data_IF_431105261951
#
_entry.id   IF_431105261951
#
_cell.length_a   1.000
_cell.length_b   1.000
_cell.length_c   1.000
_cell.angle_alpha   90.00
_cell.angle_beta   90.00
_cell.angle_gamma   90.00
#
_symmetry.space_group_name_H-M   'P 1'
#
loop_
_entity.id
_entity.type
_entity.pdbx_description
1 polymer ?
#
# COMPACT_ATOMS: atom_id res chain seq x y z
N UNK A 1 4.28 -37.40 6.34
CA UNK A 1 4.07 -37.25 7.91
C UNK A 1 3.09 -36.65 8.20
N UNK A 2 2.81 -35.43 8.19
CA UNK A 2 1.82 -34.31 8.33
C UNK A 2 0.44 -34.68 7.96
N UNK A 3 0.42 -34.55 6.74
CA UNK A 3 -0.69 -34.95 5.62
C UNK A 3 -0.94 -35.92 6.14
N UNK A 4 -0.30 -37.30 6.28
CA UNK A 4 -0.66 -38.80 6.03
C UNK A 4 -1.53 -38.62 7.49
N UNK A 5 -1.05 -37.92 8.64
CA UNK A 5 -2.21 -37.99 10.13
C UNK A 5 -3.28 -36.98 9.84
N UNK A 6 -2.97 -35.88 9.36
CA UNK A 6 -4.53 -35.16 9.19
C UNK A 6 -5.27 -35.63 8.04
N UNK A 7 -4.88 -36.45 6.95
CA UNK A 7 -5.75 -36.38 6.01
C UNK A 7 -6.34 -34.95 6.01
N UNK A 8 -5.51 -33.94 5.70
CA UNK A 8 -5.46 -32.58 5.41
C UNK A 8 -4.54 -32.37 4.59
N UNK A 9 -4.75 -31.30 3.09
CA UNK A 9 -3.19 -31.46 2.03
C UNK A 9 -2.64 -29.71 3.13
N UNK A 10 -1.07 -29.44 3.10
CA UNK A 10 -0.59 -28.28 4.08
C UNK A 10 -0.66 -27.29 2.70
N UNK A 11 -0.82 -25.97 3.59
CA UNK A 11 -0.94 -24.76 2.71
C UNK A 11 -0.04 -24.47 3.39
N UNK A 12 1.35 -23.60 2.79
CA UNK A 12 1.90 -22.90 3.15
C UNK A 12 2.05 -21.40 2.71
N UNK A 13 1.39 -20.80 3.86
CA UNK A 13 1.81 -19.19 3.07
C UNK A 13 2.75 -18.22 3.74
N UNK A 14 3.38 -17.68 2.98
CA UNK A 14 4.83 -16.86 3.20
C UNK A 14 4.75 -15.33 2.57
N UNK A 15 4.43 -14.70 3.80
CA UNK A 15 4.12 -13.41 3.79
C UNK A 15 4.93 -12.25 3.77
N UNK A 16 4.66 -11.01 3.03
CA UNK A 16 5.86 -10.22 3.45
C UNK A 16 7.18 -10.21 2.69
N UNK A 17 7.10 -11.13 2.01
CA UNK A 17 8.26 -11.06 0.87
C UNK A 17 8.15 -9.62 -0.25
N UNK A 18 7.14 -9.14 -0.50
CA UNK A 18 6.91 -7.81 -1.05
C UNK A 18 7.59 -6.82 -0.70
N UNK A 19 8.02 -6.87 0.70
CA UNK A 19 8.74 -5.71 1.53
C UNK A 19 10.61 -5.88 1.21
N UNK A 20 11.20 -7.41 0.28
CA UNK A 20 11.88 -7.18 0.12
C UNK A 20 12.97 -6.05 -1.12
N UNK A 21 13.73 -5.96 -1.17
CA UNK A 21 14.91 -4.78 -2.22
C UNK A 21 14.72 -5.36 -2.99
N UNK A 22 14.05 -4.56 -4.50
CA UNK A 22 13.93 -4.92 -5.78
C UNK A 22 15.74 -6.09 -6.38
N UNK A 23 17.08 -5.10 -5.65
CA UNK A 23 18.13 -5.90 -5.93
C UNK A 23 18.04 -7.67 -5.30
N UNK A 24 17.40 -7.39 -4.75
CA UNK A 24 17.32 -8.77 -4.11
C UNK A 24 16.16 -9.91 -4.88
N UNK A 25 15.08 -9.36 -5.04
CA UNK A 25 13.84 -10.14 -5.84
C UNK A 25 14.61 -11.02 -7.40
N UNK A 26 15.45 -10.76 -8.10
CA UNK A 26 15.94 -11.09 -9.26
C UNK A 26 16.73 -12.63 -8.54
N UNK A 27 17.43 -12.37 -7.47
CA UNK A 27 17.97 -13.62 -6.89
C UNK A 27 17.06 -14.60 -6.46
N UNK A 28 15.92 -14.37 -5.78
CA UNK A 28 15.01 -15.10 -5.60
C UNK A 28 13.88 -15.65 -6.40
N UNK A 29 13.54 -14.91 -7.02
CA UNK A 29 12.60 -15.50 -7.86
C UNK A 29 13.00 -15.32 -9.27
N UNK A 30 14.25 -14.83 -9.81
CA UNK A 30 14.32 -15.01 -11.45
C UNK A 30 15.61 -16.54 -10.91
N UNK A 31 16.21 -16.24 -10.60
CA UNK A 31 17.47 -17.72 -10.49
C UNK A 31 16.89 -18.87 -9.19
N UNK A 32 15.90 -18.45 -8.33
CA UNK A 32 16.05 -20.05 -7.17
C UNK A 32 14.48 -19.96 -7.19
N UNK A 33 13.38 -19.83 -7.55
CA UNK A 33 12.20 -20.39 -8.35
C UNK A 33 11.80 -21.33 -7.87
N UNK A 34 12.69 -21.81 -9.01
CA UNK A 34 12.03 -23.42 -8.63
C UNK A 34 12.53 -24.15 -7.91
N UNK A 35 13.70 -24.02 -6.68
CA UNK A 35 13.78 -24.73 -5.73
C UNK A 35 12.55 -24.13 -4.70
N UNK A 36 11.92 -23.05 -4.56
CA UNK A 36 10.62 -22.52 -3.59
C UNK A 36 9.73 -23.37 -3.94
N UNK A 37 9.12 -23.68 -5.39
CA UNK A 37 8.15 -24.13 -6.13
C UNK A 37 8.26 -26.14 -6.02
N UNK A 38 9.83 -26.42 -5.92
CA UNK A 38 9.97 -28.00 -5.94
C UNK A 38 9.04 -28.86 -4.71
N UNK A 39 8.44 -28.10 -3.22
CA UNK A 39 7.73 -28.77 -2.62
C UNK A 39 6.52 -29.16 -3.05
N UNK A 40 6.30 -30.59 -2.79
CA UNK A 40 4.44 -31.06 -2.98
C UNK A 40 3.44 -30.52 -2.20
N UNK A 41 3.74 -29.20 -1.22
CA UNK A 41 2.32 -28.82 -1.10
C UNK A 41 1.70 -27.40 -1.59
N UNK A 42 1.02 -26.85 -1.41
CA UNK A 42 0.25 -25.61 -1.62
C UNK A 42 1.02 -24.23 -0.96
N UNK A 43 0.89 -23.52 -2.02
CA UNK A 43 2.43 -22.05 -1.50
C UNK A 43 1.15 -20.90 -1.82
N UNK A 44 1.20 -19.82 -1.11
CA UNK A 44 0.35 -18.89 -1.13
C UNK A 44 1.64 -17.63 -0.53
N UNK A 45 2.57 -16.69 -1.67
CA UNK A 45 3.44 -16.28 -1.53
C UNK A 45 3.07 -14.63 -2.18
N UNK A 46 3.63 -14.10 -1.10
CA UNK A 46 3.73 -12.57 -1.66
C UNK A 46 4.67 -11.81 -2.75
N UNK A 47 4.68 -11.32 -3.36
CA UNK A 47 5.94 -10.64 -3.97
C UNK A 47 5.48 -9.07 -4.09
N UNK A 48 6.71 -8.31 -4.43
CA UNK A 48 6.54 -7.07 -4.83
C UNK A 48 5.92 -6.40 -6.26
N UNK A 49 5.06 -5.62 -6.55
CA UNK A 49 4.13 -5.13 -7.78
C UNK A 49 5.49 -4.73 -8.69
N UNK A 50 6.18 -3.73 -8.11
CA UNK A 50 7.74 -3.33 -9.14
C UNK A 50 8.35 -4.70 -9.83
N UNK A 51 8.33 -5.69 -9.34
CA UNK A 51 9.34 -6.60 -10.03
C UNK A 51 8.01 -7.36 -11.22
N UNK A 52 6.73 -7.03 -11.05
CA UNK A 52 6.14 -8.01 -12.28
C UNK A 52 6.48 -6.91 -13.43
N UNK A 53 7.08 -6.10 -13.31
CA UNK A 53 7.63 -4.98 -14.43
C UNK A 53 8.64 -5.64 -15.16
N UNK A 54 9.21 -6.59 -15.03
CA UNK A 54 10.33 -7.03 -15.60
C UNK A 54 9.75 -8.07 -16.24
N UNK A 55 10.03 -7.76 -17.60
CA UNK A 55 9.26 -8.90 -18.40
C UNK A 55 9.81 -10.35 -18.06
N UNK A 56 11.06 -10.13 -18.01
CA UNK A 56 11.70 -12.15 -18.26
C UNK A 56 11.42 -12.32 -16.28
N UNK A 57 11.41 -12.13 -15.34
CA UNK A 57 11.03 -12.54 -14.07
C UNK A 57 9.66 -12.37 -14.16
N UNK A 58 8.86 -11.68 -15.04
CA UNK A 58 7.47 -12.08 -14.87
C UNK A 58 6.93 -12.83 -15.63
N UNK A 59 7.86 -13.39 -16.98
CA UNK A 59 7.75 -14.84 -17.52
C UNK A 59 7.91 -16.49 -16.84
N UNK A 60 8.85 -15.88 -16.27
CA UNK A 60 9.41 -16.75 -15.01
C UNK A 60 8.47 -17.35 -14.09
N UNK A 61 7.44 -16.17 -13.20
CA UNK A 61 6.74 -16.32 -12.66
C UNK A 61 5.66 -17.06 -12.80
N UNK A 62 5.20 -16.26 -14.02
CA UNK A 62 3.58 -17.14 -14.68
C UNK A 62 3.99 -18.50 -14.97
N UNK A 63 5.30 -18.89 -15.66
CA UNK A 63 5.70 -20.13 -15.99
C UNK A 63 5.52 -21.37 -14.74
N UNK A 64 6.07 -20.92 -13.69
CA UNK A 64 6.67 -21.53 -12.39
C UNK A 64 5.05 -21.37 -11.37
N UNK A 65 4.54 -20.50 -11.48
CA UNK A 65 3.06 -20.62 -10.73
C UNK A 65 2.11 -20.62 -11.81
N UNK A 66 2.45 -21.25 -12.67
CA UNK A 66 0.72 -21.75 -13.81
C UNK A 66 0.08 -20.81 -14.08
N UNK A 67 0.45 -19.46 -13.83
CA UNK A 67 -0.17 -17.97 -13.83
C UNK A 67 -1.10 -18.19 -13.04
N UNK A 68 -0.90 -18.32 -11.88
CA UNK A 68 -1.85 -17.93 -10.99
C UNK A 68 -1.11 -16.74 -9.75
N UNK A 69 -0.65 -15.93 -10.61
CA UNK A 69 -0.62 -14.63 -10.12
C UNK A 69 -1.64 -14.00 -10.08
N UNK A 70 -2.14 -13.71 -8.56
CA UNK A 70 -3.12 -12.55 -8.22
C UNK A 70 -2.27 -10.92 -7.81
N UNK A 71 -3.09 -10.29 -8.33
CA UNK A 71 -2.57 -8.91 -8.26
C UNK A 71 -3.79 -8.55 -6.63
N UNK A 72 -3.22 -8.25 -6.02
CA UNK A 72 -3.96 -7.18 -5.21
C UNK A 72 -4.50 -5.58 -5.74
N UNK A 73 -6.18 -5.17 -6.08
CA UNK A 73 -5.97 -4.43 -6.66
C UNK A 73 -5.92 -2.87 -5.45
N UNK A 74 -5.70 -2.03 -6.23
CA UNK A 74 -5.88 -0.42 -4.96
C UNK A 74 -6.84 -0.30 -5.30
N UNK A 75 -8.54 0.53 -4.37
CA UNK A 75 -9.08 0.39 -4.42
C UNK A 75 -9.14 1.85 -5.16
N UNK A 76 -10.26 2.04 -5.86
CA UNK A 76 -10.69 3.20 -6.65
C UNK A 76 -11.39 4.25 -5.88
N UNK A 77 -11.28 5.15 -5.19
CA UNK A 77 -11.50 6.34 -4.44
C UNK A 77 -12.47 7.34 -5.76
N UNK A 78 -11.27 7.69 -6.47
CA UNK A 78 -11.73 8.38 -7.39
C UNK A 78 -11.86 7.90 -8.82
N UNK A 79 -12.61 8.69 -9.87
CA UNK A 79 -11.42 8.57 -11.45
C UNK A 79 -10.04 9.15 -11.63
N UNK A 80 -9.85 8.51 -12.42
CA UNK A 80 -8.21 9.38 -12.66
C UNK A 80 -8.34 10.92 -13.32
N UNK A 81 -9.27 11.32 -13.31
CA UNK A 81 -9.47 12.76 -14.23
C UNK A 81 -10.13 13.62 -12.37
N UNK A 82 -10.72 13.00 -11.84
CA UNK A 82 -10.97 13.62 -10.24
C UNK A 82 -10.18 14.08 -9.31
N UNK A 83 -9.11 13.01 -9.18
CA UNK A 83 -8.53 12.40 -8.15
C UNK A 83 -7.57 13.90 -7.45
N UNK A 84 -7.19 14.77 -8.49
CA UNK A 84 -6.30 15.78 -7.77
C UNK A 84 -7.32 16.95 -7.99
N UNK A 85 -8.92 16.93 -8.44
CA UNK A 85 -9.88 18.33 -7.99
C UNK A 85 -10.12 18.32 -6.52
N UNK A 86 -10.41 19.62 -6.26
CA UNK A 86 -10.60 20.09 -4.75
C UNK A 86 -12.09 19.51 -4.51
N UNK A 87 -13.03 19.40 -5.32
CA UNK A 87 -14.42 18.86 -5.33
C UNK A 87 -14.39 17.62 -5.96
N UNK A 88 -13.25 17.10 -5.80
CA UNK A 88 -13.47 15.54 -6.11
C UNK A 88 -14.34 14.77 -4.61
N UNK A 89 -15.65 13.54 -5.41
CA UNK A 89 -16.31 13.07 -4.33
C UNK A 89 -15.79 11.53 -4.71
N UNK A 90 -15.25 10.95 -3.42
CA UNK A 90 -14.85 9.75 -3.22
C UNK A 90 -16.20 8.38 -3.62
N UNK A 91 -15.92 7.82 -4.52
CA UNK A 91 -16.67 6.52 -4.72
C UNK A 91 -17.24 6.13 -2.86
N UNK A 92 -18.86 6.11 -2.74
CA UNK A 92 -19.22 5.85 -1.29
C UNK A 92 -19.27 3.92 -1.15
N UNK A 93 -19.47 3.66 -1.62
CA UNK A 93 -19.06 1.76 -1.90
C UNK A 93 -17.64 1.69 -1.44
N UNK A 94 -16.85 2.20 -2.20
CA UNK A 94 -15.23 1.89 -1.80
C UNK A 94 -15.24 2.28 -0.37
N UNK A 95 -15.08 3.41 0.18
CA UNK A 95 -15.52 4.40 1.42
C UNK A 95 -15.96 3.35 2.26
N UNK A 96 -17.02 2.74 2.20
CA UNK A 96 -17.99 1.73 2.79
C UNK A 96 -17.17 1.06 2.99
N UNK A 97 -16.35 0.03 2.26
CA UNK A 97 -15.76 -1.36 1.56
C UNK A 97 -14.50 -1.09 3.18
N UNK A 98 -13.65 -0.17 2.81
CA UNK A 98 -12.43 0.23 3.45
C UNK A 98 -12.50 0.31 4.71
N UNK A 99 -14.05 0.95 5.09
CA UNK A 99 -14.31 0.94 6.92
C UNK A 99 -14.54 0.14 7.25
N UNK A 100 -15.50 -0.85 6.78
CA UNK A 100 -15.63 -2.66 6.89
C UNK A 100 -14.36 -2.97 7.11
N UNK A 101 -13.40 -2.95 6.80
CA UNK A 101 -12.20 -3.75 6.48
C UNK A 101 -11.49 -3.33 8.45
N UNK A 102 -11.79 -1.86 8.78
CA UNK A 102 -11.30 -1.61 10.11
C UNK A 102 -12.37 -1.49 11.12
N UNK A 103 -13.59 -1.64 11.07
CA UNK A 103 -14.77 -1.98 12.00
C UNK A 103 -14.44 -3.28 12.25
N UNK A 104 -14.14 -4.43 11.56
CA UNK A 104 -13.83 -5.33 11.58
C UNK A 104 -12.71 -6.19 12.11
N UNK A 105 -11.87 -4.68 13.12
CA UNK A 105 -10.40 -4.90 13.76
C UNK A 105 -10.01 -4.21 14.82
N UNK A 106 -11.07 -3.01 14.67
CA UNK A 106 -11.10 -1.82 15.68
C UNK A 106 -12.72 -1.82 15.96
N UNK A 107 -12.96 -1.30 17.25
CA UNK A 107 -14.73 -1.26 17.61
C UNK A 107 -14.39 0.32 17.21
N UNK A 108 -15.86 0.53 16.33
CA UNK A 108 -15.94 1.72 15.73
C UNK A 108 -16.42 2.62 16.50
N UNK A 109 -16.93 2.52 17.86
CA UNK A 109 -16.30 3.09 19.22
C UNK A 109 -15.43 3.75 19.70
N UNK A 110 -14.33 3.22 19.08
CA UNK A 110 -12.85 4.06 19.20
C UNK A 110 -12.30 5.09 17.89
N UNK A 111 -13.10 5.14 17.33
CA UNK A 111 -12.79 6.02 16.04
C UNK A 111 -13.91 7.16 15.82
N UNK A 112 -13.65 8.21 15.70
CA UNK A 112 -14.42 9.04 15.20
C UNK A 112 -14.61 8.97 13.56
N UNK A 113 -16.13 8.64 13.00
CA UNK A 113 -16.39 8.29 12.06
C UNK A 113 -15.51 9.56 10.80
N UNK A 114 -16.10 10.32 10.72
CA UNK A 114 -15.20 11.62 10.13
C UNK A 114 -13.59 11.22 9.90
N UNK A 115 -13.01 10.88 10.74
CA UNK A 115 -11.47 10.48 10.79
C UNK A 115 -11.08 9.18 9.92
N UNK A 116 -12.33 8.43 10.34
CA UNK A 116 -11.81 6.64 9.81
C UNK A 116 -12.12 7.34 8.34
N UNK A 117 -13.35 7.78 7.73
CA UNK A 117 -13.69 8.38 6.15
C UNK A 117 -12.34 9.28 5.92
N UNK A 118 -11.15 10.17 6.45
CA UNK A 118 -10.15 10.65 6.14
C UNK A 118 -8.95 9.59 6.21
N UNK A 119 -8.95 8.91 6.85
CA UNK A 119 -8.32 7.31 6.99
C UNK A 119 -8.10 6.50 5.11
N UNK A 120 -9.27 6.67 4.77
CA UNK A 120 -9.68 5.67 3.62
C UNK A 120 -8.94 6.64 2.80
N UNK A 121 -8.99 8.35 2.62
CA UNK A 121 -8.74 9.17 1.80
C UNK A 121 -7.65 9.02 2.06
N UNK A 122 -6.87 8.94 3.07
CA UNK A 122 -5.09 9.11 3.36
C UNK A 122 -4.73 8.12 2.57
N UNK A 123 -5.22 6.49 2.72
CA UNK A 123 -4.78 5.60 2.24
C UNK A 123 -4.71 5.49 0.61
N UNK A 124 -5.15 6.28 -0.36
CA UNK A 124 -5.33 6.28 -1.81
C UNK A 124 -5.81 4.93 -1.96
N UNK A 125 -6.49 4.36 -1.32
CA UNK A 125 -7.24 3.23 -1.46
C UNK A 125 -6.38 1.61 -1.57
N UNK A 126 -4.86 1.99 -1.02
CA UNK A 126 -3.85 1.30 -1.09
C UNK A 126 -4.37 0.50 0.55
N UNK A 127 -4.67 -0.85 0.27
CA UNK A 127 -5.22 -1.87 2.02
C UNK A 127 -4.08 -1.74 2.57
N UNK A 128 -2.55 -2.00 1.87
CA UNK A 128 -1.72 -1.83 3.07
C UNK A 128 -1.43 -0.55 3.89
N UNK A 129 -1.59 0.74 3.23
CA UNK A 129 -1.47 2.25 3.49
C UNK A 129 -2.76 2.52 4.93
N UNK A 130 -3.98 1.66 4.13
CA UNK A 130 -4.93 1.62 5.06
C UNK A 130 -4.56 1.07 6.96
N UNK A 131 -4.24 0.12 6.70
CA UNK A 131 -3.71 -0.42 7.72
C UNK A 131 -2.62 0.16 8.43
N UNK A 132 -1.79 0.80 7.74
CA UNK A 132 -0.43 1.69 7.87
C UNK A 132 -1.21 2.89 9.18
N UNK A 133 -1.26 3.44 8.51
CA UNK A 133 -2.09 4.99 8.77
C UNK A 133 -2.86 4.24 10.40
N UNK A 134 -3.97 3.80 9.87
CA UNK A 134 -4.75 3.19 11.63
C UNK A 134 -3.90 2.71 12.39
N UNK A 135 -2.76 1.78 11.89
CA UNK A 135 -2.07 1.29 12.81
C UNK A 135 -0.73 2.43 13.49
N UNK A 136 -1.03 3.51 13.02
CA UNK A 136 0.20 4.42 13.44
C UNK A 136 -0.71 5.89 14.53
N UNK A 137 -1.85 5.72 14.24
CA UNK A 137 -3.07 6.23 14.69
C UNK A 137 -3.61 5.63 16.15
N UNK A 138 -3.47 4.64 16.36
CA UNK A 138 -3.41 3.06 17.41
C UNK A 138 -2.02 3.55 18.41
N UNK A 139 -0.54 3.84 17.74
CA UNK A 139 0.14 3.99 18.25
C UNK A 139 0.31 5.43 19.27
N UNK A 140 -0.23 6.54 17.95
CA UNK A 140 -0.32 7.88 18.73
C UNK A 140 -1.35 7.66 20.29
N UNK A 141 -2.65 7.06 19.99
CA UNK A 141 -3.59 7.01 21.00
C UNK A 141 -2.75 6.22 22.16
N UNK A 142 -2.27 4.88 21.90
CA UNK A 142 -1.38 4.36 23.17
C UNK A 142 -0.24 4.99 24.17
N UNK A 143 0.32 5.33 23.23
CA UNK A 143 0.99 6.74 23.83
C UNK A 143 0.19 7.50 24.99
N UNK A 144 -1.00 8.08 24.38
CA UNK A 144 -1.93 8.45 25.19
C UNK A 144 -2.13 8.25 26.53
N UNK A 145 -2.61 7.07 26.58
CA UNK A 145 -3.30 6.01 27.20
C UNK A 145 -2.01 5.82 28.44
N UNK A 146 -1.00 5.04 27.86
CA UNK A 146 0.25 5.37 29.10
C UNK A 146 0.59 6.27 29.75
N UNK A 147 0.40 7.72 29.38
CA UNK A 147 0.49 8.78 30.14
C UNK A 147 -0.61 9.53 30.90
N UNK A 148 -1.79 8.95 30.27
CA UNK A 148 -2.47 9.48 30.80
C UNK A 148 -4.01 8.17 31.24
N UNK A 149 -3.82 7.04 32.38
CA UNK A 149 -4.18 5.95 32.63
C UNK A 149 -5.64 5.96 32.49
N UNK A 150 -5.99 7.23 33.68
CA UNK A 150 -7.56 7.13 33.68
C UNK A 150 -8.47 7.96 33.01
N UNK A 151 -7.66 8.42 31.71
CA UNK A 151 -8.70 9.04 30.18
C UNK A 151 -9.08 7.64 29.76
N UNK A 152 -10.71 7.75 29.89
CA UNK A 152 -11.15 6.73 29.36
C UNK A 152 -12.16 7.19 27.82
N UNK A 153 -11.61 8.47 27.57
CA UNK A 153 -12.51 8.97 26.47
C UNK A 153 -11.50 9.29 25.21
N UNK A 154 -10.27 8.86 25.45
CA UNK A 154 -9.53 8.61 24.10
C UNK A 154 -9.92 7.62 22.83
N UNK A 155 -10.00 8.83 21.76
CA UNK A 155 -10.28 8.15 20.60
C UNK A 155 -9.18 8.64 19.54
N UNK A 156 -9.40 7.67 18.06
CA UNK A 156 -8.97 7.86 17.40
C UNK A 156 -9.75 8.79 16.60
N UNK A 157 -9.07 10.22 16.66
CA UNK A 157 -9.99 11.70 16.39
C UNK A 157 -8.85 12.30 15.30
N UNK A 158 -9.39 13.58 14.80
CA UNK A 158 -8.63 14.16 14.12
C UNK A 158 -7.40 14.80 14.07
N UNK A 159 -7.11 14.91 15.74
CA UNK A 159 -5.60 15.30 16.33
C UNK A 159 -4.87 14.30 16.02
N UNK A 160 -5.44 13.01 16.40
CA UNK A 160 -4.73 11.49 16.44
C UNK A 160 -4.17 11.33 15.16
N UNK A 161 -5.17 11.03 13.96
CA UNK A 161 -4.68 11.28 12.54
C UNK A 161 -3.85 12.37 12.10
N UNK A 162 -3.62 13.82 11.91
CA UNK A 162 -2.98 14.68 12.11
C UNK A 162 -1.41 14.65 12.27
N UNK A 163 -1.34 13.77 13.83
CA UNK A 163 0.30 13.39 14.16
C UNK A 163 0.35 12.30 13.30
N UNK A 164 -0.52 11.17 13.42
CA UNK A 164 -0.11 10.06 12.42
C UNK A 164 0.90 10.47 11.01
N UNK A 165 -0.14 11.18 10.40
CA UNK A 165 0.08 11.79 8.71
C UNK A 165 1.42 12.53 9.45
N UNK A 166 1.46 13.29 10.05
CA UNK A 166 2.83 14.10 10.18
C UNK A 166 4.03 13.01 10.50
N UNK A 167 3.74 12.40 11.18
CA UNK A 167 5.27 11.45 11.38
C UNK A 167 5.24 10.26 9.78
N UNK A 168 4.36 10.03 9.30
CA UNK A 168 4.42 9.35 7.88
C UNK A 168 4.91 10.52 7.04
N UNK A 169 4.79 11.30 6.90
CA UNK A 169 4.96 12.49 5.91
C UNK A 169 6.72 12.88 5.76
N UNK A 170 7.27 12.52 7.62
CA UNK A 170 8.65 13.14 7.55
C UNK A 170 9.39 11.86 6.80
N UNK A 171 8.90 10.60 7.45
CA UNK A 171 9.60 9.41 6.77
C UNK A 171 9.68 9.53 5.04
N UNK A 172 8.36 9.81 4.26
CA UNK A 172 8.07 10.30 2.92
C UNK A 172 9.54 11.21 2.42
N UNK A 173 9.58 12.28 3.28
CA UNK A 173 9.89 13.49 3.14
C UNK A 173 12.15 12.84 3.07
N UNK A 174 12.23 12.16 4.08
CA UNK A 174 13.91 11.34 3.87
C UNK A 174 14.37 11.25 3.03
N UNK A 175 13.37 10.71 2.12
CA UNK A 175 13.89 9.60 0.79
C UNK A 175 13.74 10.33 -0.77
N UNK A 176 13.17 11.33 -0.75
CA UNK A 176 12.79 12.18 -1.90
C UNK A 176 13.80 12.86 -2.24
N UNK A 177 14.77 12.82 -3.43
CA UNK A 177 15.72 13.35 -4.14
C UNK A 177 14.98 14.24 -5.37
N UNK A 178 16.04 15.09 -5.85
CA UNK A 178 15.49 16.07 -6.87
C UNK A 178 14.65 15.00 -8.02
N UNK A 179 15.64 13.93 -8.20
CA UNK A 179 15.19 12.99 -9.54
C UNK A 179 13.77 12.76 -9.27
N UNK A 180 13.52 12.46 -8.17
CA UNK A 180 12.52 11.59 -7.44
C UNK A 180 11.16 12.46 -7.35
N UNK A 181 11.12 13.92 -7.41
CA UNK A 181 10.58 15.01 -7.12
C UNK A 181 10.09 15.41 -8.42
N UNK A 182 11.08 15.29 -9.39
CA UNK A 182 10.42 15.18 -11.51
C UNK A 182 9.56 14.46 -11.72
N UNK A 183 9.40 13.36 -10.99
CA UNK A 183 9.08 11.43 -11.15
C UNK A 183 7.71 12.05 -10.58
N UNK A 184 7.63 12.49 -9.48
CA UNK A 184 5.87 12.79 -8.99
C UNK A 184 5.60 14.07 -9.14
N UNK A 185 6.15 15.03 -9.59
CA UNK A 185 5.09 15.68 -10.28
C UNK A 185 4.99 15.59 -11.81
N UNK A 186 5.58 15.08 -12.60
CA UNK A 186 5.30 14.37 -13.65
C UNK A 186 4.10 13.40 -13.38
N UNK A 187 3.91 12.72 -12.44
CA UNK A 187 2.98 11.76 -12.01
C UNK A 187 1.63 12.26 -12.16
N UNK A 188 1.85 13.21 -10.66
CA UNK A 188 0.72 14.38 -10.64
C UNK A 188 -0.20 14.60 -11.50
N UNK A 189 0.43 15.19 -11.93
CA UNK A 189 0.09 16.18 -13.17
C UNK A 189 -0.30 15.14 -14.79
N UNK A 190 0.03 14.13 -15.13
CA UNK A 190 -0.36 13.46 -16.13
C UNK A 190 -0.53 12.22 -16.23
N UNK A 191 -1.35 11.53 -14.22
CA UNK A 191 -1.36 10.58 -14.23
C UNK A 191 -0.95 9.47 -15.04
N UNK A 192 0.47 9.51 -15.23
CA UNK A 192 1.44 8.83 -16.53
C UNK A 192 2.90 8.92 -15.95
N UNK A 193 3.84 7.63 -15.41
CA UNK A 193 5.50 8.53 -15.71
C UNK A 193 6.12 8.50 -16.81
N UNK A 194 7.02 9.26 -17.19
CA UNK A 194 8.01 9.14 -18.59
C UNK A 194 8.25 8.19 -19.24
N UNK A 195 8.64 7.20 -18.12
CA UNK A 195 9.22 5.39 -18.74
C UNK A 195 9.03 5.19 -17.59
N UNK A 196 8.41 3.52 -17.82
CA UNK A 196 7.97 2.88 -17.05
C UNK A 196 8.63 2.07 -16.36
N UNK A 197 10.04 2.04 -16.85
CA UNK A 197 11.11 1.23 -17.08
C UNK A 197 12.21 2.02 -16.14
N UNK A 198 11.79 3.19 -15.62
CA UNK A 198 13.11 3.63 -15.11
C UNK A 198 12.93 3.44 -13.93
N UNK A 199 14.46 3.10 -13.43
CA UNK A 199 14.44 2.89 -11.91
C UNK A 199 14.36 3.97 -10.63
N UNK A 200 14.31 5.05 -10.74
CA UNK A 200 13.73 5.79 -9.83
C UNK A 200 11.98 5.47 -10.04
N UNK A 201 11.38 5.31 -10.40
CA UNK A 201 10.03 5.39 -10.68
C UNK A 201 9.77 3.70 -9.72
N UNK A 202 10.24 3.15 -10.27
CA UNK A 202 10.26 1.80 -9.90
C UNK A 202 10.79 1.72 -8.22
N UNK A 203 11.46 2.26 -8.00
CA UNK A 203 11.51 2.20 -6.74
C UNK A 203 10.50 3.17 -6.23
N UNK A 204 9.82 4.27 -6.11
CA UNK A 204 9.23 4.96 -5.88
C UNK A 204 7.70 4.07 -5.90
N UNK A 205 7.49 3.55 -6.69
CA UNK A 205 6.21 2.81 -6.82
C UNK A 205 6.34 1.66 -5.75
N UNK A 206 7.51 1.09 -5.32
CA UNK A 206 7.79 -0.16 -4.68
C UNK A 206 7.99 0.20 -3.07
N UNK A 207 8.49 2.04 -3.35
CA UNK A 207 8.11 2.38 -2.07
C UNK A 207 6.91 3.13 -1.26
N UNK A 208 5.84 3.26 -1.95
CA UNK A 208 4.00 3.58 -2.31
C UNK A 208 4.53 5.05 -2.80
N UNK A 209 5.24 5.93 -3.21
CA UNK A 209 5.18 7.11 -3.06
C UNK A 209 4.16 7.39 -4.65
N UNK A 210 4.09 6.60 -5.38
CA UNK A 210 3.28 6.34 -6.60
C UNK A 210 2.71 5.31 -6.63
N UNK A 211 1.28 5.75 -6.20
CA UNK A 211 0.20 4.61 -6.63
C UNK A 211 -0.53 3.94 -7.97
N UNK A 212 -0.69 2.75 -8.21
CA UNK A 212 -0.88 1.94 -9.56
C UNK A 212 -2.41 1.72 -9.32
N UNK A 213 -3.05 2.10 -10.15
CA UNK A 213 -4.59 1.90 -10.11
C UNK A 213 -4.74 1.07 -11.51
N UNK A 214 -5.55 0.18 -11.38
CA UNK A 214 -6.15 -1.24 -12.52
C UNK A 214 -7.63 -1.08 -12.27
N UNK A 215 -8.11 -0.59 -13.49
CA UNK A 215 -9.57 -0.71 -13.81
C UNK A 215 -10.44 -0.62 -14.90
N UNK A 216 -9.80 -1.48 -15.72
CA UNK A 216 -9.56 -1.05 -16.78
C UNK A 216 -8.73 -0.49 -18.00
N UNK A 217 -8.34 1.05 -17.13
CA UNK A 217 -7.19 1.42 -17.86
C UNK A 217 -6.05 1.07 -16.81
N UNK A 218 -4.63 0.96 -17.12
CA UNK A 218 -3.39 1.39 -16.02
C UNK A 218 -3.15 2.97 -16.01
N UNK A 219 -2.69 3.43 -14.91
CA UNK A 219 -2.64 4.49 -14.37
C UNK A 219 -2.16 4.72 -13.29
N UNK A 220 -1.13 5.75 -12.75
CA UNK A 220 -1.17 6.44 -11.56
C UNK A 220 -1.13 7.77 -10.90
N UNK A 221 -1.02 7.90 -9.82
CA UNK A 221 -1.33 9.10 -8.85
C UNK A 221 -0.59 8.99 -7.85
N UNK A 222 0.11 10.16 -7.20
CA UNK A 222 1.21 10.49 -5.84
C UNK A 222 -0.09 9.88 -4.84
N UNK A 223 0.51 9.18 -3.85
CA UNK A 223 0.48 8.88 -2.65
C UNK A 223 -0.47 10.51 -2.02
N UNK A 224 -1.49 10.04 -1.46
CA UNK A 224 -2.04 11.47 -0.42
C UNK A 224 -1.59 12.26 0.06
N UNK A 225 -0.46 11.42 1.25
CA UNK A 225 0.67 12.32 1.57
C UNK A 225 1.48 12.60 1.18
N UNK A 226 2.15 12.29 0.17
CA UNK A 226 2.85 12.70 -0.52
C UNK A 226 2.76 14.12 -1.19
N UNK A 227 1.48 14.12 -1.96
CA UNK A 227 0.88 15.41 -2.51
C UNK A 227 0.98 16.21 -1.18
N UNK A 228 0.15 15.98 0.33
CA UNK A 228 0.68 17.20 1.30
C UNK A 228 1.78 17.41 1.25
N UNK A 229 2.62 16.98 1.37
CA UNK A 229 4.20 17.04 1.79
C UNK A 229 4.26 18.05 0.63
N UNK A 230 4.43 17.32 -0.66
CA UNK A 230 4.72 18.19 -1.92
C UNK A 230 4.16 19.61 -2.09
N UNK A 231 2.78 19.95 -2.00
CA UNK A 231 2.14 20.72 -1.30
C UNK A 231 2.63 21.93 -0.76
N UNK A 232 2.70 21.66 0.43
CA UNK A 232 3.71 22.25 1.96
C UNK A 232 4.84 22.50 1.30
N UNK A 233 5.85 21.59 0.57
CA UNK A 233 7.18 21.90 -0.29
C UNK A 233 7.20 23.33 -1.00
N UNK A 234 5.62 23.59 -1.85
CA UNK A 234 5.42 24.74 -2.45
C UNK A 234 5.39 23.99 -4.07
N UNK A 235 6.04 22.61 -4.21
CA UNK A 235 6.30 22.11 -5.72
C UNK A 235 5.30 21.60 -6.46
N UNK A 236 4.40 21.40 -6.37
CA UNK A 236 2.31 21.41 -7.04
C UNK A 236 1.83 22.11 -6.36
#
# INVERSE_FOLDING_TARGET
>A
MIESQSQKKILVIVDDIDKIDLAQVRDIFQSHIKAIMLPSFRIIMTIPIAALREVALKATLQTETNDQIVQMPVYKLFKQGDINSPNAIPDPQIIATLTEIITKRIDPALIDPDTLEKICLYSGGVLRELIRITNDCCRVCLRSVRRYPDDNTLKIDQAVLEQSITELSLDFAESIGTADEEIIKTVYKKSKPKDLKDQNFLDLLHGLYILEYRNGDLWYNVHPIVVELMKKRGTI
#
